data_IF_260719794183
#
_entry.id   IF_260719794183
#
_cell.length_a   1.000
_cell.length_b   1.000
_cell.length_c   1.000
_cell.angle_alpha   90.00
_cell.angle_beta   90.00
_cell.angle_gamma   90.00
#
_symmetry.space_group_name_H-M   'P 1'
#
loop_
_entity.id
_entity.type
_entity.pdbx_description
1 polymer ?
#
# COMPACT_ATOMS: atom_id res chain seq x y z
N UNK A 1 -19.42 20.00 -47.12
CA UNK A 1 -20.12 19.85 -45.85
C UNK A 1 -19.60 19.57 -44.75
N UNK A 2 -19.14 20.36 -43.75
CA UNK A 2 -18.36 19.95 -42.53
C UNK A 2 -19.60 19.00 -42.06
N UNK A 3 -19.18 17.84 -41.50
CA UNK A 3 -20.39 17.10 -40.49
C UNK A 3 -20.30 17.65 -39.27
N UNK A 4 -21.26 18.66 -39.18
CA UNK A 4 -21.74 18.72 -37.69
C UNK A 4 -22.09 18.41 -36.98
N UNK A 5 -22.52 16.71 -36.73
CA UNK A 5 -23.44 15.30 -36.41
C UNK A 5 -22.40 14.78 -35.44
N UNK A 6 -20.81 15.19 -35.36
CA UNK A 6 -20.13 14.69 -34.42
C UNK A 6 -19.41 15.83 -33.60
N UNK A 7 -19.94 15.56 -32.26
CA UNK A 7 -19.59 16.02 -31.13
C UNK A 7 -18.24 15.63 -30.68
N UNK A 8 -16.97 16.17 -31.69
CA UNK A 8 -16.39 15.01 -30.99
C UNK A 8 -15.11 15.50 -29.74
N UNK A 9 -16.05 14.66 -28.80
CA UNK A 9 -15.32 15.36 -27.23
C UNK A 9 -13.63 14.68 -26.80
N UNK A 10 -13.39 13.72 -27.94
CA UNK A 10 -11.78 13.42 -27.85
C UNK A 10 -11.16 13.93 -28.25
N UNK A 11 -11.13 15.19 -28.77
CA UNK A 11 -10.11 16.68 -29.29
C UNK A 11 -9.66 17.33 -28.06
N UNK A 12 -10.51 17.71 -26.53
CA UNK A 12 -10.33 19.10 -26.17
C UNK A 12 -9.52 17.97 -24.65
N UNK A 13 -9.65 16.61 -25.31
CA UNK A 13 -8.83 15.31 -23.88
C UNK A 13 -7.19 15.11 -24.10
N UNK A 14 -6.68 16.62 -24.77
CA UNK A 14 -5.05 16.23 -24.80
C UNK A 14 -4.75 17.06 -23.59
N UNK A 15 -4.16 16.23 -22.61
CA UNK A 15 -3.57 16.55 -21.29
C UNK A 15 -2.12 16.90 -22.25
N UNK A 16 -1.64 18.32 -21.68
CA UNK A 16 -0.19 18.87 -21.62
C UNK A 16 0.63 17.56 -21.88
N UNK A 17 1.34 17.67 -22.79
CA UNK A 17 2.46 16.74 -22.83
C UNK A 17 3.39 17.26 -21.40
N UNK A 18 3.58 18.37 -20.93
CA UNK A 18 4.37 18.52 -19.79
C UNK A 18 3.66 17.89 -18.51
N UNK A 19 2.21 18.04 -18.40
CA UNK A 19 1.79 17.20 -17.19
C UNK A 19 1.79 15.82 -17.53
N UNK A 20 1.78 15.55 -18.35
CA UNK A 20 2.21 14.02 -18.96
C UNK A 20 3.28 13.06 -18.21
N UNK A 21 4.41 14.24 -18.73
CA UNK A 21 5.87 13.98 -18.34
C UNK A 21 5.97 13.94 -16.57
N UNK A 22 5.29 14.99 -15.74
CA UNK A 22 5.31 15.07 -14.69
C UNK A 22 5.21 13.78 -13.68
N UNK A 23 3.97 13.48 -14.31
CA UNK A 23 3.03 11.92 -13.59
C UNK A 23 4.38 10.76 -14.05
N UNK A 24 4.75 10.63 -15.13
CA UNK A 24 5.59 9.53 -15.16
C UNK A 24 6.94 9.85 -14.60
N UNK A 25 7.16 10.85 -14.58
CA UNK A 25 8.31 11.26 -13.75
C UNK A 25 8.20 10.92 -12.42
N UNK A 26 6.83 10.94 -11.57
CA UNK A 26 6.51 10.49 -10.31
C UNK A 26 6.27 8.98 -9.96
N UNK A 27 6.07 8.47 -10.92
CA UNK A 27 5.58 7.04 -10.69
C UNK A 27 6.88 6.27 -10.55
N UNK A 28 8.01 6.66 -11.83
CA UNK A 28 9.38 6.30 -11.57
C UNK A 28 10.14 6.24 -10.29
N UNK A 29 9.89 7.96 -9.70
CA UNK A 29 10.82 7.99 -8.57
C UNK A 29 10.14 7.02 -7.56
N UNK A 30 9.00 6.98 -7.17
CA UNK A 30 7.89 6.31 -6.00
C UNK A 30 8.28 4.71 -6.20
N UNK A 31 8.44 4.22 -7.61
CA UNK A 31 8.66 2.76 -7.77
C UNK A 31 10.14 2.47 -7.04
N UNK A 32 11.14 3.31 -7.61
CA UNK A 32 12.38 3.30 -7.34
C UNK A 32 12.54 3.10 -6.51
N UNK A 33 11.80 4.05 -5.33
CA UNK A 33 11.81 4.32 -4.05
C UNK A 33 11.49 3.05 -2.69
N UNK A 34 10.35 2.76 -3.33
CA UNK A 34 9.58 1.68 -3.05
C UNK A 34 10.23 0.08 -3.22
N UNK A 35 10.69 0.23 -4.79
CA UNK A 35 11.84 -1.02 -4.86
C UNK A 35 12.93 -1.06 -3.88
N UNK A 36 13.46 -0.08 -3.48
CA UNK A 36 15.07 0.10 -2.83
C UNK A 36 14.49 0.14 -1.26
N UNK A 37 13.44 0.56 -0.73
CA UNK A 37 13.08 -0.29 0.60
C UNK A 37 12.84 -1.58 0.93
N UNK A 38 11.76 -1.70 -0.24
CA UNK A 38 11.91 -3.68 -0.03
C UNK A 38 12.93 -4.27 0.33
N UNK A 39 14.18 -3.73 -0.94
CA UNK A 39 15.20 -4.67 -1.16
C UNK A 39 16.02 -4.50 0.19
N UNK A 40 15.99 -3.47 0.98
CA UNK A 40 16.73 -3.23 2.33
C UNK A 40 15.78 -4.16 3.15
N UNK A 41 14.50 -4.08 3.20
CA UNK A 41 13.47 -4.96 4.36
C UNK A 41 13.81 -6.29 3.92
N UNK A 42 14.35 -6.87 2.90
CA UNK A 42 14.11 -8.29 2.32
C UNK A 42 15.91 -8.39 2.76
N UNK A 43 16.69 -7.65 2.87
CA UNK A 43 17.76 -8.15 3.23
C UNK A 43 18.43 -7.82 4.84
N UNK A 44 17.07 -7.10 5.62
CA UNK A 44 17.42 -6.94 6.85
C UNK A 44 16.64 -8.63 7.29
N UNK A 45 15.70 -8.86 6.80
CA UNK A 45 14.70 -10.55 6.85
C UNK A 45 15.45 -11.59 6.90
N UNK A 46 16.38 -11.70 6.20
CA UNK A 46 17.23 -12.65 5.46
C UNK A 46 18.76 -12.28 6.62
N UNK A 47 18.93 -11.62 6.78
CA UNK A 47 19.97 -11.26 7.92
C UNK A 47 19.92 -11.16 9.37
N UNK A 48 19.02 -10.89 9.26
CA UNK A 48 18.36 -10.29 10.93
C UNK A 48 19.18 -10.75 12.08
N UNK A 49 19.16 -12.78 12.12
CA UNK A 49 19.87 -12.94 13.37
C UNK A 49 21.56 -13.02 13.80
N UNK A 50 22.10 -12.37 12.57
CA UNK A 50 23.53 -12.06 12.39
C UNK A 50 24.00 -10.90 12.95
N UNK A 51 23.25 -9.82 12.24
CA UNK A 51 22.89 -8.41 12.66
C UNK A 51 22.22 -7.81 13.86
N UNK A 52 21.24 -8.68 14.26
CA UNK A 52 20.47 -7.62 15.50
C UNK A 52 19.80 -9.27 16.49
N UNK A 53 21.33 -10.50 16.35
CA UNK A 53 20.86 -11.13 17.68
C UNK A 53 19.84 -11.33 18.63
N UNK A 54 19.68 -10.31 19.52
CA UNK A 54 19.26 -9.96 20.46
C UNK A 54 18.25 -8.81 20.44
N UNK A 55 17.53 -8.55 18.75
CA UNK A 55 16.43 -7.61 19.23
C UNK A 55 15.41 -7.81 18.72
N UNK A 56 14.92 -8.68 18.13
CA UNK A 56 13.77 -9.94 17.30
C UNK A 56 12.99 -8.68 17.59
N UNK A 57 11.87 -8.02 18.45
CA UNK A 57 11.04 -7.41 18.44
C UNK A 57 11.19 -5.96 18.07
N UNK A 58 12.22 -5.28 18.01
CA UNK A 58 12.63 -4.49 16.81
C UNK A 58 12.45 -4.52 15.63
N UNK A 59 13.14 -5.63 15.13
CA UNK A 59 12.92 -6.29 14.14
C UNK A 59 11.65 -6.26 13.29
N UNK A 60 10.83 -6.88 14.29
CA UNK A 60 9.51 -7.27 14.06
C UNK A 60 8.61 -6.17 13.09
N UNK A 61 8.80 -4.93 14.59
CA UNK A 61 8.16 -3.27 14.41
C UNK A 61 8.86 -2.93 13.36
N UNK A 62 10.02 -2.82 12.86
CA UNK A 62 10.74 -2.44 11.34
C UNK A 62 9.86 -2.69 10.39
N UNK A 63 9.52 -4.00 10.14
CA UNK A 63 8.88 -4.44 9.48
C UNK A 63 7.16 -4.23 9.23
N UNK A 64 6.85 -4.36 10.22
CA UNK A 64 5.24 -3.52 10.37
C UNK A 64 4.98 -2.01 10.07
N UNK A 65 6.08 -1.15 10.46
CA UNK A 65 5.75 -0.17 10.42
C UNK A 65 6.28 0.60 8.75
N UNK A 66 7.65 -0.33 8.51
CA UNK A 66 7.94 -0.49 6.81
C UNK A 66 6.64 -0.32 5.87
N UNK A 67 5.64 -1.67 6.27
CA UNK A 67 5.19 -1.68 5.37
C UNK A 67 3.71 -1.17 5.62
N UNK A 68 3.51 -0.31 6.51
CA UNK A 68 2.60 0.77 6.52
C UNK A 68 2.97 1.66 5.89
N UNK A 69 4.44 2.30 5.82
CA UNK A 69 4.54 3.32 5.00
C UNK A 69 4.62 2.88 3.43
N UNK A 70 5.48 1.86 3.59
CA UNK A 70 4.99 1.13 1.68
C UNK A 70 3.16 1.42 1.03
N UNK A 71 2.47 0.62 2.11
CA UNK A 71 1.07 0.93 1.80
C UNK A 71 0.61 2.01 1.29
N UNK A 72 0.51 2.81 2.34
CA UNK A 72 0.02 4.67 2.12
C UNK A 72 1.06 5.01 0.94
N UNK A 73 2.07 4.60 0.64
CA UNK A 73 2.99 5.57 -0.60
C UNK A 73 2.11 4.65 -2.12
N UNK A 74 1.98 3.52 -1.89
CA UNK A 74 1.04 2.84 -2.87
C UNK A 74 -0.05 3.30 -3.11
N UNK A 75 -0.94 3.31 -2.30
CA UNK A 75 -2.43 3.79 -2.08
C UNK A 75 -2.62 4.99 -2.70
N UNK A 76 -1.30 6.18 -2.18
CA UNK A 76 -1.53 7.65 -2.78
C UNK A 76 -1.22 7.49 -3.84
N UNK A 77 -0.36 7.13 -4.16
CA UNK A 77 0.64 6.67 -6.02
C UNK A 77 0.27 6.46 -6.88
N UNK A 78 -0.39 5.33 -6.28
CA UNK A 78 -0.13 4.36 -8.01
C UNK A 78 -1.57 3.93 -7.84
N UNK A 79 -2.27 3.78 -7.28
CA UNK A 79 -4.05 3.92 -6.74
C UNK A 79 -4.89 5.26 -7.62
N UNK A 80 -3.89 6.52 -7.58
CA UNK A 80 -4.17 7.55 -7.60
C UNK A 80 -5.21 8.69 -6.80
N UNK A 81 -5.27 7.49 -5.52
CA UNK A 81 -6.25 8.27 -4.41
C UNK A 81 -5.67 9.43 -3.87
N UNK A 82 -4.73 9.69 -3.82
CA UNK A 82 -3.82 11.09 -3.37
C UNK A 82 -4.35 12.11 -3.85
N UNK A 83 -4.87 12.16 -5.76
CA UNK A 83 -5.01 13.31 -6.12
C UNK A 83 -6.63 13.82 -6.52
N UNK A 84 -7.14 12.31 -5.34
CA UNK A 84 -8.67 12.78 -5.46
C UNK A 84 -9.70 13.29 -4.71
N UNK A 85 -10.60 13.37 -4.45
CA UNK A 85 -11.55 14.22 -3.62
C UNK A 85 -11.45 13.45 -2.29
N UNK A 86 -11.25 14.08 -0.72
CA UNK A 86 -11.98 13.79 0.20
C UNK A 86 -12.50 12.60 0.63
N UNK A 87 -13.87 12.70 -0.20
CA UNK A 87 -15.11 11.91 -0.19
C UNK A 87 -14.72 10.73 -0.37
N UNK A 88 -14.75 10.24 -2.01
CA UNK A 88 -14.26 9.06 -2.92
C UNK A 88 -13.11 8.93 -2.33
N UNK A 89 -12.16 9.31 -2.03
CA UNK A 89 -10.54 8.20 -1.40
C UNK A 89 -11.00 7.62 0.48
N UNK A 90 -12.13 8.41 0.79
CA UNK A 90 -12.54 7.54 2.14
C UNK A 90 -13.70 6.66 2.06
N UNK A 91 -14.62 6.77 0.84
CA UNK A 91 -15.26 5.90 0.78
C UNK A 91 -14.24 4.24 0.10
N UNK A 92 -13.73 4.32 -0.36
CA UNK A 92 -12.47 3.33 -0.55
C UNK A 92 -11.92 2.86 0.79
N UNK A 93 -10.95 3.71 1.62
CA UNK A 93 -10.57 3.36 1.91
C UNK A 93 -10.72 2.55 3.77
N UNK A 94 -12.12 3.34 3.85
CA UNK A 94 -12.81 2.92 5.13
C UNK A 94 -13.19 1.65 5.17
N UNK A 95 -13.78 1.45 4.48
CA UNK A 95 -14.19 -0.15 4.12
C UNK A 95 -13.16 -1.50 3.72
N UNK A 96 -11.70 -0.81 3.58
CA UNK A 96 -10.51 -1.61 3.40
C UNK A 96 -9.66 -1.72 4.46
N UNK A 97 -9.74 -0.31 5.09
CA UNK A 97 -9.04 -0.57 6.56
C UNK A 97 -9.90 -0.83 7.68
N UNK A 98 -11.30 -1.34 8.04
CA UNK A 98 -12.36 -1.66 8.56
C UNK A 98 -12.18 -3.26 8.38
N UNK A 99 -12.07 -3.71 6.69
CA UNK A 99 -11.83 -5.19 6.92
C UNK A 99 -10.69 -6.18 7.42
N UNK A 100 -9.14 -5.16 7.09
CA UNK A 100 -8.07 -5.08 7.62
C UNK A 100 -8.37 -5.71 8.99
N UNK A 101 -8.80 -4.99 9.99
CA UNK A 101 -8.96 -4.81 11.21
C UNK A 101 -9.73 -5.90 12.08
N UNK A 102 -10.63 -6.15 11.19
CA UNK A 102 -11.54 -7.23 11.26
C UNK A 102 -10.94 -8.10 11.19
N UNK A 103 -9.75 -8.92 10.12
CA UNK A 103 -9.36 -9.94 10.02
C UNK A 103 -8.25 -10.18 10.74
N UNK A 104 -7.74 -8.84 11.40
CA UNK A 104 -6.73 -9.17 12.23
C UNK A 104 -7.33 -9.43 13.99
N UNK A 105 -8.31 -8.77 14.00
CA UNK A 105 -9.03 -9.25 15.10
C UNK A 105 -9.23 -10.86 15.50
N UNK A 106 -10.06 -11.04 14.22
CA UNK A 106 -10.24 -12.81 14.15
C UNK A 106 -8.96 -13.72 14.21
N UNK A 107 -8.09 -13.45 13.18
CA UNK A 107 -7.15 -13.96 13.95
C UNK A 107 -6.15 -14.10 14.96
N UNK A 108 -6.56 -13.17 16.15
CA UNK A 108 -5.96 -13.11 17.23
C UNK A 108 -7.07 -13.72 18.32
N UNK A 109 -8.53 -13.88 18.21
CA UNK A 109 -9.35 -13.92 18.99
C UNK A 109 -9.02 -15.39 18.84
N UNK A 110 -9.58 -16.24 17.62
CA UNK A 110 -9.10 -17.71 17.21
C UNK A 110 -7.82 -18.23 17.60
N UNK A 111 -6.81 -17.73 17.46
CA UNK A 111 -5.36 -18.24 17.79
C UNK A 111 -5.67 -18.20 19.61
N UNK A 112 -6.05 -17.39 19.96
CA UNK A 112 -5.40 -17.47 21.13
C UNK A 112 -6.94 -18.49 22.18
N UNK A 113 -8.05 -18.47 21.34
CA UNK A 113 -9.42 -19.25 21.49
C UNK A 113 -8.69 -20.67 21.43
N UNK A 114 -7.85 -21.69 20.22
CA UNK A 114 -7.48 -22.69 20.08
C UNK A 114 -6.45 -23.15 20.92
N UNK A 115 -5.34 -21.73 21.19
CA UNK A 115 -4.41 -22.23 21.70
C UNK A 115 -4.82 -22.72 23.58
N UNK A 116 -5.82 -21.82 23.80
CA UNK A 116 -6.25 -22.65 25.09
C UNK A 116 -6.93 -23.65 25.28
N UNK A 117 -7.45 -24.37 24.31
CA UNK A 117 -8.01 -25.06 24.21
C UNK A 117 -6.82 -26.70 24.28
N UNK A 118 -6.13 -26.27 22.82
CA UNK A 118 -4.59 -27.25 23.10
C UNK A 118 -3.85 -27.45 24.52
N UNK A 119 -3.96 -26.26 25.09
CA UNK A 119 -3.20 -26.87 26.98
C UNK A 119 -4.48 -27.31 27.52
N UNK A 120 -5.46 -27.57 27.25
CA UNK A 120 -6.72 -27.75 28.19
C UNK A 120 -6.87 -29.01 27.70
N UNK A 121 -6.74 -29.78 26.41
CA UNK A 121 -7.25 -31.09 26.39
C UNK A 121 -6.00 -31.91 25.84
N UNK A 122 -4.81 -31.59 25.31
CA UNK A 122 -3.27 -32.12 25.63
C UNK A 122 -2.52 -31.75 25.95
#
# INVERSE_FOLDING_TARGET
MERDDIIEYSLDAHHSEEAGRAIRRKIWLVTLFLAVVTAIEVAVGAYWKEWFPTHWQAVKWTFVFLTLVKATYIVMTFMHLGDERRNIRAIILVPYALFIFYLVFIAIFESNYIRQHWLIYL
#
